data_IF_548346080594
#
_entry.id   IF_548346080594
#
_cell.length_a   1.000
_cell.length_b   1.000
_cell.length_c   1.000
_cell.angle_alpha   90.00
_cell.angle_beta   90.00
_cell.angle_gamma   90.00
#
_symmetry.space_group_name_H-M   'P 1'
#
loop_
_entity.id
_entity.type
_entity.pdbx_description
1 polymer ?
#
# COMPACT_ATOMS: atom_id res chain seq x y z
N UNK A 1 41.47 -1.47 2.88
CA UNK A 1 40.25 -1.77 2.29
C UNK A 1 39.70 -1.30 1.12
N UNK A 2 39.49 -1.93 0.24
CA UNK A 2 39.03 -1.56 -0.88
C UNK A 2 37.23 -1.29 -1.04
N UNK A 3 37.38 0.44 -1.56
CA UNK A 3 36.02 0.88 -1.74
C UNK A 3 35.13 0.02 -2.72
N UNK A 4 33.63 0.25 -2.24
CA UNK A 4 32.41 -0.32 -2.84
C UNK A 4 32.35 0.16 -4.27
N UNK A 5 32.34 -0.74 -5.39
CA UNK A 5 32.47 -0.09 -6.83
C UNK A 5 30.66 -0.11 -6.71
N UNK A 6 30.20 1.30 -7.12
CA UNK A 6 29.08 1.66 -7.18
C UNK A 6 28.82 1.22 -8.44
N UNK A 7 27.77 0.81 -8.96
CA UNK A 7 27.39 0.72 -10.11
C UNK A 7 27.21 2.10 -11.09
N UNK A 8 28.12 1.57 -12.05
CA UNK A 8 28.98 2.53 -13.36
C UNK A 8 27.66 2.94 -14.06
N UNK A 9 27.50 4.43 -13.69
CA UNK A 9 26.08 4.85 -14.88
C UNK A 9 26.24 4.37 -16.72
N UNK A 10 25.33 3.92 -17.12
CA UNK A 10 25.44 3.74 -18.41
C UNK A 10 25.45 4.41 -19.18
N UNK A 11 25.21 5.77 -19.26
CA UNK A 11 25.23 7.14 -20.41
C UNK A 11 25.81 7.83 -19.64
N UNK A 12 26.91 8.54 -20.42
CA UNK A 12 27.29 9.95 -19.46
C UNK A 12 27.00 11.40 -20.11
N UNK A 13 26.35 11.59 -21.12
CA UNK A 13 25.37 12.35 -21.21
C UNK A 13 24.07 12.27 -21.74
N UNK A 14 23.42 13.04 -21.96
CA UNK A 14 21.65 13.36 -22.11
C UNK A 14 21.92 12.57 -23.95
N UNK A 15 22.90 12.91 -24.89
CA UNK A 15 22.62 13.10 -26.49
C UNK A 15 23.01 11.47 -26.07
N UNK A 16 23.73 10.44 -25.50
CA UNK A 16 23.94 9.45 -25.65
C UNK A 16 22.09 8.22 -25.18
N UNK A 17 21.95 8.96 -23.76
CA UNK A 17 20.76 8.21 -23.32
C UNK A 17 19.90 8.46 -24.75
N UNK A 18 19.26 9.85 -25.35
CA UNK A 18 18.63 9.74 -26.62
C UNK A 18 18.68 8.82 -27.45
N UNK A 19 20.24 8.54 -27.98
CA UNK A 19 20.77 7.85 -29.24
C UNK A 19 20.12 6.69 -28.93
N UNK A 20 20.47 5.77 -27.58
CA UNK A 20 20.33 4.45 -27.45
C UNK A 20 18.86 4.24 -26.98
N UNK A 21 17.97 5.16 -26.79
CA UNK A 21 16.73 5.38 -26.87
C UNK A 21 16.10 4.97 -28.13
N UNK A 22 16.32 5.32 -29.24
CA UNK A 22 15.84 6.05 -30.32
C UNK A 22 16.33 4.69 -31.74
N UNK A 23 17.44 4.19 -31.06
CA UNK A 23 18.12 2.76 -31.47
C UNK A 23 16.95 1.52 -30.97
N UNK A 24 17.03 1.58 -29.75
CA UNK A 24 16.32 0.79 -29.15
C UNK A 24 14.61 0.48 -29.53
N UNK A 25 13.82 1.58 -29.65
CA UNK A 25 12.90 2.12 -29.99
C UNK A 25 12.80 1.71 -32.17
N UNK A 26 13.81 1.99 -32.61
CA UNK A 26 14.25 1.09 -33.78
C UNK A 26 13.87 -0.07 -34.27
N UNK A 27 15.09 -0.53 -33.10
CA UNK A 27 14.95 -2.33 -33.25
C UNK A 27 13.72 -2.80 -32.93
N UNK A 28 13.12 -2.37 -31.82
CA UNK A 28 11.41 -2.90 -31.52
C UNK A 28 10.11 -2.81 -32.65
N UNK A 29 10.99 -1.79 -33.53
CA UNK A 29 9.84 -1.15 -34.62
C UNK A 29 9.79 -2.24 -35.62
N UNK A 30 11.53 -2.12 -35.93
CA UNK A 30 11.78 -3.37 -37.06
C UNK A 30 10.73 -4.63 -37.12
N UNK A 31 11.10 -5.13 -35.42
CA UNK A 31 10.50 -6.63 -35.43
C UNK A 31 9.45 -6.93 -35.59
N UNK A 32 8.36 -5.21 -35.36
CA UNK A 32 7.18 -4.98 -34.78
C UNK A 32 6.65 -5.18 -35.98
N UNK A 33 6.95 -4.49 -37.43
CA UNK A 33 6.39 -3.82 -38.41
C UNK A 33 5.61 -4.34 -38.66
N UNK A 34 5.78 -5.66 -39.36
CA UNK A 34 4.45 -6.89 -40.15
C UNK A 34 3.41 -6.54 -39.16
N UNK A 35 3.21 -6.89 -37.86
CA UNK A 35 2.15 -6.92 -37.03
C UNK A 35 1.56 -5.18 -36.79
N UNK A 36 1.95 -4.12 -36.56
CA UNK A 36 1.98 -3.30 -36.75
C UNK A 36 1.19 -2.37 -38.33
N UNK A 37 1.76 -2.95 -39.30
CA UNK A 37 0.99 -2.74 -40.75
C UNK A 37 -0.33 -3.59 -40.80
N UNK A 38 -0.41 -4.73 -40.32
CA UNK A 38 -1.74 -5.65 -40.39
C UNK A 38 -2.80 -4.75 -39.92
N UNK A 39 -2.47 -4.39 -38.34
CA UNK A 39 -3.38 -4.01 -37.81
C UNK A 39 -3.26 -2.88 -38.49
N UNK A 40 -2.66 -1.89 -38.92
CA UNK A 40 -2.95 -0.50 -40.12
C UNK A 40 -3.93 -0.96 -40.93
N UNK A 41 -3.93 -1.77 -41.50
CA UNK A 41 -4.32 -2.39 -43.00
C UNK A 41 -5.79 -2.79 -42.28
N UNK A 42 -5.84 -3.34 -41.45
CA UNK A 42 -7.13 -4.33 -40.70
C UNK A 42 -8.30 -2.83 -40.61
N UNK A 43 -7.28 -2.06 -39.85
CA UNK A 43 -8.40 -0.69 -39.48
C UNK A 43 -8.60 0.46 -40.52
N UNK A 44 -8.11 0.27 -41.61
CA UNK A 44 -8.06 0.78 -42.65
C UNK A 44 -9.41 0.51 -43.58
N UNK A 45 -9.18 -0.93 -43.33
CA UNK A 45 -10.12 -1.84 -44.65
C UNK A 45 -11.74 -1.68 -43.25
N UNK A 46 -11.68 -1.95 -42.46
CA UNK A 46 -12.88 -1.80 -41.51
C UNK A 46 -13.77 -0.62 -41.58
N UNK A 47 -12.42 0.90 -41.97
CA UNK A 47 -13.11 2.00 -41.87
C UNK A 47 -13.30 2.63 -43.32
N UNK A 48 -13.20 1.66 -44.04
CA UNK A 48 -13.38 2.21 -46.01
C UNK A 48 -14.05 1.08 -46.50
N UNK A 49 -15.32 0.22 -45.62
CA UNK A 49 -15.54 -1.20 -46.07
C UNK A 49 -17.41 -0.40 -46.00
N UNK A 50 -17.76 -0.11 -47.65
CA UNK A 50 -18.96 0.27 -47.71
C UNK A 50 -20.17 -0.58 -47.07
N UNK A 51 -20.88 0.14 -46.42
CA UNK A 51 -21.82 -0.59 -45.02
C UNK A 51 -22.84 -1.36 -45.73
N UNK A 52 -22.21 -2.51 -46.51
CA UNK A 52 -23.42 -3.20 -47.49
C UNK A 52 -22.69 -4.64 -47.17
N UNK A 53 -23.54 -5.51 -46.68
CA UNK A 53 -23.18 -7.18 -46.20
C UNK A 53 -22.05 -7.50 -45.74
N UNK A 54 -22.42 -8.21 -44.66
CA UNK A 54 -22.38 -9.13 -43.65
C UNK A 54 -21.43 -9.59 -44.23
N UNK A 55 -19.72 -9.68 -44.12
CA UNK A 55 -18.90 -10.86 -44.23
C UNK A 55 -19.26 -11.68 -42.71
N UNK A 56 -19.40 -12.77 -42.86
CA UNK A 56 -19.35 -13.87 -41.11
C UNK A 56 -18.28 -13.11 -40.70
N UNK A 57 -18.44 -13.25 -38.86
CA UNK A 57 -17.18 -13.11 -38.16
C UNK A 57 -16.26 -13.82 -38.00
N UNK A 58 -15.52 -14.48 -38.69
CA UNK A 58 -14.62 -15.49 -38.23
C UNK A 58 -14.30 -15.81 -37.28
N UNK A 59 -14.54 -16.26 -36.08
CA UNK A 59 -14.84 -16.49 -34.47
C UNK A 59 -13.06 -17.05 -34.98
N UNK A 60 -11.60 -16.50 -34.62
CA UNK A 60 -10.64 -16.69 -34.53
C UNK A 60 -10.47 -16.73 -33.22
N UNK A 61 -10.76 -17.87 -32.30
CA UNK A 61 -10.61 -17.94 -30.86
C UNK A 61 -9.21 -17.79 -30.57
N UNK A 62 -8.84 -16.05 -30.52
CA UNK A 62 -8.12 -15.71 -29.60
C UNK A 62 -8.32 -15.08 -28.20
N UNK A 63 -9.44 -16.09 -27.38
CA UNK A 63 -9.61 -15.66 -26.21
C UNK A 63 -8.04 -15.33 -25.51
N UNK A 64 -7.56 -14.26 -25.91
CA UNK A 64 -6.43 -13.17 -24.94
C UNK A 64 -7.28 -13.21 -23.79
N UNK A 65 -7.13 -13.43 -22.67
CA UNK A 65 -7.75 -13.66 -21.27
C UNK A 65 -8.11 -11.63 -21.56
N UNK A 66 -9.07 -11.16 -21.74
CA UNK A 66 -9.63 -10.06 -21.18
C UNK A 66 -9.15 -9.58 -19.48
N UNK A 67 -7.62 -8.93 -20.25
CA UNK A 67 -7.52 -8.14 -18.68
C UNK A 67 -8.24 -7.02 -18.52
N UNK A 68 -9.59 -7.12 -17.38
CA UNK A 68 -10.42 -6.50 -17.12
C UNK A 68 -9.52 -5.43 -16.62
N UNK A 69 -9.21 -4.15 -16.90
CA UNK A 69 -8.02 -3.15 -16.74
C UNK A 69 -9.23 -2.61 -15.38
N UNK A 70 -8.98 -3.12 -14.43
CA UNK A 70 -9.45 -2.87 -13.18
C UNK A 70 -9.01 -0.98 -13.20
N UNK A 71 -9.98 -0.65 -12.96
CA UNK A 71 -10.38 0.96 -12.52
C UNK A 71 -8.98 0.89 -11.60
N UNK A 72 -8.88 2.25 -11.31
CA UNK A 72 -7.49 2.57 -10.88
C UNK A 72 -7.91 2.44 -9.13
N UNK A 73 -8.76 3.08 -8.79
CA UNK A 73 -9.76 3.33 -7.10
C UNK A 73 -9.43 1.64 -6.83
N UNK A 74 -10.26 0.55 -8.01
CA UNK A 74 -10.52 -0.78 -7.38
C UNK A 74 -9.05 -1.41 -7.15
N UNK A 75 -8.40 -0.77 -7.90
CA UNK A 75 -6.54 -1.75 -7.67
C UNK A 75 -6.08 -0.73 -5.96
N UNK A 76 -6.52 0.36 -5.84
CA UNK A 76 -6.08 0.80 -4.53
C UNK A 76 -6.69 -0.03 -3.54
N UNK A 77 -7.73 0.03 -3.77
CA UNK A 77 -8.38 -0.49 -2.45
C UNK A 77 -7.82 -2.11 -2.13
N UNK A 78 -7.72 -2.87 -3.15
CA UNK A 78 -7.11 -3.92 -3.31
C UNK A 78 -5.93 -4.01 -2.57
N UNK A 79 -5.19 -2.57 -2.68
CA UNK A 79 -3.56 -2.63 -1.69
C UNK A 79 -4.11 -2.11 -0.35
N UNK A 80 -5.01 -1.26 -0.54
CA UNK A 80 -5.22 -1.11 1.10
C UNK A 80 -5.89 -2.41 1.95
N UNK A 81 -6.57 -2.70 1.27
CA UNK A 81 -7.02 -4.30 1.90
C UNK A 81 -5.88 -5.34 2.37
N UNK A 82 -4.79 -5.80 1.28
CA UNK A 82 -3.38 -5.80 1.44
C UNK A 82 -3.02 -5.63 2.72
N UNK A 83 -2.89 -4.14 2.91
CA UNK A 83 -2.22 -3.45 3.95
C UNK A 83 -3.05 -4.14 5.18
N UNK A 84 -4.69 -3.88 5.10
CA UNK A 84 -5.05 -4.33 6.26
C UNK A 84 -5.01 -5.32 6.81
N UNK A 85 -4.84 -6.35 5.57
CA UNK A 85 -4.10 -8.33 5.98
C UNK A 85 -3.44 -8.30 6.88
N UNK A 86 -1.90 -7.32 6.39
CA UNK A 86 -0.46 -7.25 7.19
C UNK A 86 -0.39 -6.74 8.51
N UNK A 87 -1.76 -5.64 8.33
CA UNK A 87 -1.56 -5.27 9.92
C UNK A 87 -2.55 -6.13 11.07
N UNK A 88 -3.13 -7.06 10.56
CA UNK A 88 -4.32 -8.15 11.62
C UNK A 88 -3.57 -9.28 11.63
N UNK A 89 -2.61 -9.08 10.78
CA UNK A 89 -1.48 -10.20 11.05
C UNK A 89 -0.66 -10.06 11.82
N UNK A 90 -0.54 -8.82 12.11
CA UNK A 90 0.55 -8.42 13.25
C UNK A 90 0.21 -8.27 14.49
N UNK A 91 -1.14 -8.48 14.40
CA UNK A 91 -2.26 -7.69 15.57
C UNK A 91 -2.66 -9.25 16.03
N UNK A 92 -2.44 -10.81 15.48
CA UNK A 92 -3.24 -11.97 15.96
C UNK A 92 -4.77 -11.69 15.55
N UNK A 93 -5.05 -11.19 14.84
CA UNK A 93 -6.13 -10.37 14.82
C UNK A 93 -7.20 -9.86 15.59
N UNK A 94 -6.73 -9.86 16.61
CA UNK A 94 -7.47 -8.98 18.18
C UNK A 94 -6.66 -7.79 18.43
N UNK A 95 -7.16 -6.39 17.62
CA UNK A 95 -6.36 -5.29 17.90
C UNK A 95 -6.26 -5.34 19.76
N UNK A 96 -6.96 -5.40 20.50
CA UNK A 96 -7.71 -5.75 21.90
C UNK A 96 -6.20 -6.02 22.63
N UNK A 97 -6.61 -7.41 22.51
CA UNK A 97 -5.40 -8.48 22.66
C UNK A 97 -4.15 -8.11 22.73
N UNK A 98 -3.89 -7.53 21.28
CA UNK A 98 -2.86 -7.02 20.75
C UNK A 98 -1.97 -6.16 21.70
N UNK A 99 -2.68 -4.58 21.82
CA UNK A 99 -2.34 -3.30 22.65
C UNK A 99 -2.00 -4.43 24.04
N UNK A 100 -3.16 -5.34 24.71
CA UNK A 100 -2.81 -5.60 26.33
C UNK A 100 -1.47 -6.51 26.58
N UNK A 101 -1.32 -7.07 25.79
CA UNK A 101 -0.06 -7.86 25.37
C UNK A 101 1.19 -7.46 25.39
N UNK A 102 1.25 -5.97 24.55
CA UNK A 102 1.94 -4.99 24.13
C UNK A 102 2.38 -4.56 25.62
N UNK A 103 1.52 -3.85 26.62
CA UNK A 103 1.24 -3.56 27.56
C UNK A 103 2.24 -4.36 28.67
N UNK A 104 1.83 -5.12 28.98
CA UNK A 104 2.24 -6.20 29.76
C UNK A 104 3.77 -6.35 29.63
N UNK A 105 4.01 -6.62 28.36
CA UNK A 105 5.31 -6.93 27.86
C UNK A 105 5.81 -5.95 27.96
N UNK A 106 5.83 -4.33 28.02
CA UNK A 106 6.39 -3.38 28.03
C UNK A 106 6.24 -2.89 30.11
N UNK A 107 5.54 -3.41 30.72
CA UNK A 107 5.61 -3.23 31.73
C UNK A 107 6.71 -4.13 32.62
N UNK A 108 6.74 -5.32 32.22
CA UNK A 108 7.84 -6.45 32.32
C UNK A 108 9.31 -5.30 32.09
N UNK A 109 9.47 -5.02 30.82
CA UNK A 109 10.91 -4.66 30.55
C UNK A 109 11.01 -3.35 31.47
N UNK A 110 10.25 -2.70 31.25
CA UNK A 110 10.35 -1.12 31.78
C UNK A 110 10.50 -1.65 33.53
N UNK A 111 10.27 -2.70 34.39
CA UNK A 111 10.11 -2.89 35.48
C UNK A 111 11.57 -3.73 36.26
N UNK A 112 11.48 -4.66 35.11
CA UNK A 112 12.57 -5.74 35.86
C UNK A 112 13.81 -5.36 35.14
N UNK A 113 14.04 -5.01 33.74
CA UNK A 113 15.47 -5.11 32.38
C UNK A 113 15.95 -3.61 32.59
N UNK A 114 15.13 -2.91 32.86
CA UNK A 114 15.39 -1.35 32.82
C UNK A 114 15.10 -0.76 33.71
N UNK A 115 14.89 -0.35 34.80
CA UNK A 115 14.57 0.58 35.80
C UNK A 115 14.89 2.14 35.52
N UNK A 116 13.92 2.69 34.47
CA UNK A 116 14.41 4.04 34.15
C UNK A 116 13.42 4.81 33.07
N UNK A 117 13.06 3.77 32.20
CA UNK A 117 12.07 3.94 31.00
C UNK A 117 13.23 3.87 29.67
N UNK A 118 12.32 2.55 29.06
CA UNK A 118 12.68 2.17 27.62
C UNK A 118 11.63 1.94 26.90
N UNK A 119 11.23 3.01 26.29
CA UNK A 119 9.95 2.94 25.37
C UNK A 119 10.63 2.61 24.24
N UNK A 120 11.28 2.12 23.72
CA UNK A 120 11.65 1.32 22.30
C UNK A 120 10.68 0.08 22.16
N UNK A 121 10.57 -0.68 22.63
CA UNK A 121 9.31 -1.40 22.63
C UNK A 121 8.36 -0.60 21.32
N UNK A 122 7.68 -0.06 22.77
CA UNK A 122 6.31 0.44 21.90
C UNK A 122 6.78 1.49 20.60
N UNK A 123 8.06 2.39 20.61
CA UNK A 123 7.86 3.31 19.46
C UNK A 123 8.10 2.19 18.51
N UNK A 124 8.71 1.02 18.09
CA UNK A 124 9.11 0.41 17.58
C UNK A 124 7.86 -0.45 16.51
N UNK A 125 7.03 -0.36 17.22
CA UNK A 125 5.54 -0.84 16.94
C UNK A 125 4.74 0.46 16.58
N UNK A 126 4.96 1.24 17.10
CA UNK A 126 4.50 2.54 16.31
C UNK A 126 5.00 2.98 15.14
N UNK A 127 6.14 2.90 15.00
CA UNK A 127 7.06 3.13 13.61
C UNK A 127 6.07 1.83 12.48
N UNK A 128 5.89 0.90 12.93
CA UNK A 128 5.08 -0.23 11.77
C UNK A 128 3.67 0.23 11.40
N UNK A 129 3.19 0.59 12.73
CA UNK A 129 2.06 1.26 12.42
C UNK A 129 1.54 2.07 11.94
N UNK A 130 2.24 3.20 12.28
CA UNK A 130 2.78 4.55 11.37
C UNK A 130 2.88 4.49 9.66
N UNK A 131 3.91 3.40 9.51
CA UNK A 131 4.09 3.18 8.00
C UNK A 131 2.66 2.50 7.40
N UNK A 132 1.62 1.47 7.86
CA UNK A 132 0.83 0.87 7.31
C UNK A 132 -0.32 2.51 7.01
N UNK A 133 -0.47 2.89 8.16
CA UNK A 133 -1.15 4.44 8.43
C UNK A 133 -1.22 5.32 6.89
N UNK A 134 0.15 5.26 7.01
CA UNK A 134 0.69 6.28 5.61
C UNK A 134 0.65 6.19 4.36
N UNK A 135 0.90 4.73 4.01
CA UNK A 135 0.33 4.05 3.23
C UNK A 135 -1.05 3.76 2.73
N UNK A 136 -1.99 3.86 3.57
CA UNK A 136 -3.67 3.80 2.93
C UNK A 136 -3.76 5.30 3.16
N UNK A 137 -3.76 6.38 3.93
CA UNK A 137 -3.93 7.37 4.17
C UNK A 137 -3.35 7.85 2.37
N UNK A 138 -1.99 7.60 1.98
CA UNK A 138 -1.69 8.20 0.62
C UNK A 138 -3.00 7.84 -0.48
N UNK A 139 -3.04 6.08 0.13
CA UNK A 139 -4.56 5.27 -0.88
C UNK A 139 -5.42 6.34 -1.11
N UNK A 140 -6.27 6.58 -0.06
CA UNK A 140 -7.20 7.46 0.40
C UNK A 140 -6.97 8.78 -0.74
N UNK A 141 -5.64 9.72 -0.44
CA UNK A 141 -5.80 11.01 -1.24
C UNK A 141 -6.16 10.87 -2.89
N UNK A 142 -5.40 9.28 -3.07
CA UNK A 142 -4.98 9.37 -4.69
C UNK A 142 -6.85 8.51 -5.12
N UNK A 143 -7.57 7.58 -4.48
CA UNK A 143 -8.93 7.63 -4.57
C UNK A 143 -9.65 8.76 -4.50
N UNK A 144 -9.87 9.06 -3.64
CA UNK A 144 -10.77 10.85 -3.34
C UNK A 144 -9.78 11.73 -4.54
N UNK A 145 -9.05 12.06 -5.33
CA UNK A 145 -8.40 12.59 -6.34
C UNK A 145 -8.61 12.01 -7.58
N UNK A 146 -9.07 10.69 -7.68
CA UNK A 146 -9.10 9.73 -9.12
C UNK A 146 -10.98 9.39 -9.58
N UNK A 147 -11.61 9.35 -8.02
CA UNK A 147 -12.73 8.92 -8.10
C UNK A 147 -13.91 9.92 -7.29
N UNK A 148 -13.02 11.05 -6.74
CA UNK A 148 -13.91 11.46 -5.53
C UNK A 148 -14.65 11.01 -4.22
N UNK A 149 -15.46 11.29 -3.61
CA UNK A 149 -16.43 10.69 -2.36
C UNK A 149 -17.38 9.69 -2.93
N UNK A 150 -16.98 9.11 -2.40
CA UNK A 150 -18.12 7.59 -2.55
C UNK A 150 -17.88 6.55 -1.79
N UNK A 151 -18.42 5.00 -2.18
CA UNK A 151 -18.16 4.02 -1.52
C UNK A 151 -16.80 3.30 -1.44
N UNK A 152 -16.20 3.55 -2.27
CA UNK A 152 -14.24 3.61 -2.73
C UNK A 152 -13.60 4.27 -1.66
N UNK A 153 -13.95 5.34 -1.50
CA UNK A 153 -13.45 6.31 -0.56
C UNK A 153 -13.65 5.61 1.06
N UNK A 154 -14.77 5.52 1.09
CA UNK A 154 -15.55 5.15 2.31
C UNK A 154 -14.78 3.82 2.94
N UNK A 155 -14.40 2.98 2.51
CA UNK A 155 -14.39 1.72 2.18
C UNK A 155 -12.72 1.79 2.91
N UNK A 156 -11.65 3.00 2.32
CA UNK A 156 -10.34 2.90 2.28
C UNK A 156 -10.37 3.46 3.91
N UNK A 157 -11.34 4.80 3.90
CA UNK A 157 -10.98 5.14 4.88
C UNK A 157 -11.51 4.14 6.29
N UNK A 158 -12.25 3.48 6.40
CA UNK A 158 -12.68 2.71 7.21
C UNK A 158 -11.41 1.90 7.56
N UNK A 159 -10.76 1.27 6.69
CA UNK A 159 -9.72 0.27 7.09
C UNK A 159 -8.40 1.60 7.81
N UNK A 160 -8.36 2.59 7.41
CA UNK A 160 -7.53 4.03 7.71
C UNK A 160 -7.46 3.91 9.49
N UNK A 161 -8.96 4.31 10.04
CA UNK A 161 -9.42 4.32 10.85
C UNK A 161 -9.59 3.07 12.12
N UNK A 162 -9.50 1.99 11.57
CA UNK A 162 -9.32 0.89 12.11
C UNK A 162 -7.65 1.00 12.42
N UNK A 163 -6.80 0.88 11.69
CA UNK A 163 -5.42 1.27 11.79
C UNK A 163 -4.90 2.48 13.32
N UNK A 164 -5.43 3.72 12.87
CA UNK A 164 -5.00 4.89 13.51
C UNK A 164 -5.73 4.71 15.06
N UNK A 165 -6.65 3.90 15.08
CA UNK A 165 -7.17 3.67 16.28
C UNK A 165 -6.50 2.88 17.56
N UNK A 166 -5.50 1.40 16.64
CA UNK A 166 -4.38 1.18 17.43
C UNK A 166 -3.26 2.88 17.56
N UNK A 167 -3.13 2.76 16.93
CA UNK A 167 -1.58 4.13 16.47
C UNK A 167 -2.23 4.64 18.41
N UNK A 168 -3.61 5.46 18.35
CA UNK A 168 -4.26 6.10 19.86
C UNK A 168 -3.70 5.50 20.24
N UNK A 169 -4.18 4.01 20.62
CA UNK A 169 -3.93 2.99 21.69
C UNK A 169 -2.01 2.96 22.50
N UNK A 170 -1.54 2.93 21.58
CA UNK A 170 -0.20 2.97 21.91
C UNK A 170 0.73 4.31 22.32
N UNK A 171 -0.17 5.18 21.10
CA UNK A 171 0.44 6.88 21.73
C UNK A 171 -0.20 6.90 23.62
N UNK A 172 -0.92 6.69 23.65
CA UNK A 172 -1.76 6.52 25.19
C UNK A 172 -1.20 5.94 26.36
N UNK A 173 -0.27 4.82 25.90
CA UNK A 173 0.41 4.21 27.01
C UNK A 173 1.52 4.69 27.21
N UNK A 174 2.73 5.38 25.57
CA UNK A 174 3.23 6.24 26.17
C UNK A 174 2.92 7.10 27.05
N UNK A 175 1.97 7.81 26.77
CA UNK A 175 1.67 9.08 27.23
C UNK A 175 1.83 8.97 28.73
N UNK A 176 0.67 7.67 29.25
CA UNK A 176 1.06 7.10 30.76
C UNK A 176 2.48 7.28 31.24
N UNK A 177 3.30 6.34 30.65
CA UNK A 177 4.67 6.22 30.79
C UNK A 177 5.03 7.48 31.19
N UNK A 178 5.19 8.69 29.92
CA UNK A 178 5.80 9.54 30.71
C UNK A 178 5.33 10.51 31.41
N UNK A 179 4.14 10.42 31.71
CA UNK A 179 3.32 10.69 33.47
C UNK A 179 3.86 9.79 34.65
N UNK A 180 4.68 8.97 34.26
CA UNK A 180 5.38 7.95 35.23
C UNK A 180 4.36 6.44 35.18
N UNK A 181 5.56 5.61 35.39
CA UNK A 181 5.05 4.31 35.49
C UNK A 181 3.50 3.99 36.85
N UNK A 182 3.77 4.50 38.03
CA UNK A 182 3.01 4.15 38.46
C UNK A 182 1.33 4.75 38.26
N UNK A 183 1.68 6.04 37.18
CA UNK A 183 0.35 6.49 36.92
C UNK A 183 -0.47 6.03 35.66
N UNK A 184 0.78 5.28 35.03
CA UNK A 184 0.19 4.33 33.81
C UNK A 184 -0.40 2.84 34.36
N UNK A 185 0.16 2.45 35.55
CA UNK A 185 -0.19 1.25 36.07
C UNK A 185 -1.45 1.39 36.55
N UNK A 186 -1.88 2.73 37.37
CA UNK A 186 -3.06 3.21 38.04
C UNK A 186 -4.35 3.14 36.60
N UNK A 187 -4.17 3.84 35.49
CA UNK A 187 -4.72 3.23 34.74
C UNK A 187 -5.28 2.47 34.19
N UNK A 188 -4.44 1.15 33.74
CA UNK A 188 -4.41 0.05 33.32
C UNK A 188 -5.11 -0.24 34.31
N UNK A 189 -5.08 -0.32 35.63
CA UNK A 189 -5.90 -1.00 36.87
C UNK A 189 -7.57 -0.52 36.62
N UNK A 190 -7.47 0.86 36.82
CA UNK A 190 -8.90 1.75 36.52
C UNK A 190 -9.73 1.29 35.28
N UNK A 191 -8.67 0.84 34.36
CA UNK A 191 -9.41 0.10 33.12
C UNK A 191 -9.83 1.97 32.14
N UNK A 192 -8.76 2.47 32.34
CA UNK A 192 -8.96 4.09 31.79
C UNK A 192 -8.13 4.03 30.44
N UNK A 193 -7.44 3.28 30.25
CA UNK A 193 -7.00 2.91 28.76
C UNK A 193 -7.74 3.16 27.70
N UNK A 194 -7.04 4.08 26.47
CA UNK A 194 -8.27 3.75 25.19
C UNK A 194 -9.07 2.85 24.96
N UNK A 195 -7.55 1.28 24.75
CA UNK A 195 -8.29 0.20 24.30
C UNK A 195 -9.12 -0.25 25.35
N UNK A 196 -9.39 0.10 26.48
CA UNK A 196 -9.88 -0.81 27.40
C UNK A 196 -11.36 -0.97 27.52
N UNK A 197 -11.59 0.56 26.93
CA UNK A 197 -13.34 1.08 26.70
C UNK A 197 -13.93 0.92 25.77
N UNK A 198 -13.38 0.29 24.68
CA UNK A 198 -14.01 -0.29 23.12
C UNK A 198 -15.03 -1.44 23.72
N UNK A 199 -15.29 -1.71 24.24
CA UNK A 199 -16.81 -3.17 24.46
C UNK A 199 -17.81 -2.75 25.31
N UNK A 200 -18.79 -1.92 24.72
CA UNK A 200 -19.97 -2.16 24.84
C UNK A 200 -20.95 -1.98 23.63
#
# INVERSE_FOLDING_TARGET
MPASVGRHQKYHSLDEQCQAHAESSARSYTKHKSKINKHRQWKYRVAHLPSKESAAPMHQNMSQPKHVIKSLSKRLIERASAKNKKFLTLMDRSPHVYADRLYHRFMVTVTRMKPGGDDDEICQELMKIGELVKDVTMFEDRILNAAGIGEDLAAVEHIRKGMQEVERWLEDILCGMLEGINILTKAYQDQTLLYQHVAK
#
